data_IF_713606694894
#
_entry.id   IF_713606694894
#
_cell.length_a   1.000
_cell.length_b   1.000
_cell.length_c   1.000
_cell.angle_alpha   90.00
_cell.angle_beta   90.00
_cell.angle_gamma   90.00
#
_symmetry.space_group_name_H-M   'P 1'
#
loop_
_entity.id
_entity.type
_entity.pdbx_description
1 polymer ?
#
# COMPACT_ATOMS: atom_id res chain seq x y z
N UNK A 1 -16.56 34.38 -5.96
CA UNK A 1 -17.52 33.83 -5.58
C UNK A 1 -18.74 33.03 -6.40
N UNK A 2 -18.78 33.42 -7.76
CA UNK A 2 -19.57 33.78 -8.61
C UNK A 2 -19.67 33.68 -10.60
N UNK A 3 -18.82 32.25 -10.07
CA UNK A 3 -18.56 32.03 -11.85
C UNK A 3 -18.48 30.60 -12.29
N UNK A 4 -18.53 29.22 -11.33
CA UNK A 4 -18.64 28.09 -11.37
C UNK A 4 -20.07 27.53 -10.97
N UNK A 5 -21.14 28.51 -10.88
CA UNK A 5 -22.14 28.43 -11.01
C UNK A 5 -23.54 28.07 -12.20
N UNK A 6 -22.68 28.78 -13.40
CA UNK A 6 -23.77 29.03 -14.71
C UNK A 6 -23.34 28.26 -16.33
N UNK A 7 -22.40 27.33 -15.57
CA UNK A 7 -21.67 26.30 -16.74
C UNK A 7 -22.50 24.78 -16.85
N UNK A 8 -22.83 24.46 -15.74
CA UNK A 8 -23.99 23.53 -15.78
C UNK A 8 -25.14 23.04 -16.17
N UNK A 9 -25.76 23.98 -16.20
CA UNK A 9 -26.87 24.33 -16.99
C UNK A 9 -27.66 23.49 -18.12
N UNK A 10 -26.85 23.05 -18.68
CA UNK A 10 -27.85 22.23 -20.19
C UNK A 10 -26.89 21.08 -20.67
N UNK A 11 -27.71 19.83 -20.75
CA UNK A 11 -27.98 18.48 -21.45
C UNK A 11 -26.99 18.09 -21.48
N UNK A 12 -26.62 16.22 -20.74
CA UNK A 12 -26.02 15.61 -21.42
C UNK A 12 -26.58 14.97 -22.98
N UNK A 13 -25.66 15.38 -23.69
CA UNK A 13 -25.32 14.22 -24.36
C UNK A 13 -24.71 14.57 -25.71
N UNK A 14 -23.14 13.67 -26.01
CA UNK A 14 -22.08 13.45 -26.33
C UNK A 14 -21.11 14.20 -26.93
N UNK A 15 -20.62 15.61 -26.75
CA UNK A 15 -20.13 17.11 -26.93
C UNK A 15 -19.37 16.93 -26.33
N UNK A 16 -19.47 16.87 -24.17
CA UNK A 16 -18.50 16.44 -23.28
C UNK A 16 -17.27 15.77 -23.70
N UNK A 17 -17.00 14.79 -24.23
CA UNK A 17 -16.02 13.79 -24.02
C UNK A 17 -14.68 14.77 -25.34
N UNK A 18 -15.30 15.57 -25.55
CA UNK A 18 -14.23 16.41 -26.67
C UNK A 18 -13.53 17.81 -25.80
N UNK A 19 -15.09 18.62 -24.85
CA UNK A 19 -14.68 19.72 -24.03
C UNK A 19 -13.93 19.04 -22.81
N UNK A 20 -14.20 17.85 -22.12
CA UNK A 20 -13.50 17.77 -21.06
C UNK A 20 -12.30 17.11 -21.50
N UNK A 21 -11.94 16.98 -22.98
CA UNK A 21 -10.76 16.59 -23.43
C UNK A 21 -9.24 17.51 -23.56
N UNK A 22 -10.15 18.75 -24.26
CA UNK A 22 -9.28 19.82 -24.43
C UNK A 22 -8.68 19.95 -23.08
N UNK A 23 -9.84 20.09 -21.79
CA UNK A 23 -9.40 20.43 -20.81
C UNK A 23 -8.28 19.52 -19.96
N UNK A 24 -8.87 18.32 -20.11
CA UNK A 24 -7.98 17.07 -19.81
C UNK A 24 -6.35 17.30 -20.18
N UNK A 25 -6.32 17.55 -21.59
CA UNK A 25 -5.33 17.23 -22.30
C UNK A 25 -4.26 18.12 -21.19
N UNK A 26 -4.30 19.46 -21.39
CA UNK A 26 -3.78 20.57 -20.08
C UNK A 26 -3.86 20.41 -18.84
N UNK A 27 -4.58 19.33 -17.88
CA UNK A 27 -4.99 19.18 -16.85
C UNK A 27 -4.16 17.81 -16.51
N UNK A 28 -3.14 17.03 -16.91
CA UNK A 28 -2.26 16.21 -16.85
C UNK A 28 -1.14 16.56 -16.33
N UNK A 29 -0.71 18.18 -16.49
CA UNK A 29 0.18 18.49 -15.93
C UNK A 29 -0.23 19.97 -15.01
N UNK A 30 -1.05 20.38 -15.66
CA UNK A 30 -1.91 21.96 -14.94
C UNK A 30 -2.63 21.48 -13.86
N UNK A 31 -3.43 20.30 -14.17
CA UNK A 31 -4.27 19.61 -12.89
C UNK A 31 -3.54 18.96 -11.98
N UNK A 32 -2.33 18.57 -11.99
CA UNK A 32 -1.28 18.77 -11.14
C UNK A 32 -0.87 20.38 -10.17
N UNK A 33 -0.57 20.92 -11.26
CA UNK A 33 -0.30 22.88 -11.06
C UNK A 33 -1.24 23.03 -10.10
N UNK A 34 -2.89 22.84 -10.63
CA UNK A 34 -3.62 23.88 -10.39
C UNK A 34 -4.21 22.74 -8.61
N UNK A 35 -3.65 21.64 -8.49
CA UNK A 35 -3.88 20.32 -7.05
C UNK A 35 -2.48 20.94 -6.02
N UNK A 36 -1.51 22.25 -6.70
CA UNK A 36 -0.27 22.24 -6.46
C UNK A 36 0.61 21.58 -6.11
N UNK A 37 0.68 20.17 -6.44
CA UNK A 37 1.44 18.77 -6.46
C UNK A 37 2.64 19.54 -6.69
N UNK A 38 3.35 19.56 -6.11
CA UNK A 38 4.58 20.32 -6.23
C UNK A 38 5.77 19.20 -5.77
N UNK A 39 6.11 18.46 -6.67
CA UNK A 39 7.34 16.98 -6.43
C UNK A 39 8.72 18.53 -6.16
N UNK A 40 8.75 18.61 -5.22
CA UNK A 40 9.94 19.55 -4.67
C UNK A 40 11.31 18.29 -4.15
N UNK A 41 11.92 17.50 -5.33
CA UNK A 41 13.23 17.05 -5.18
C UNK A 41 13.85 16.69 -3.68
N UNK A 42 13.68 17.92 -2.80
CA UNK A 42 14.53 18.12 -1.80
C UNK A 42 13.94 18.20 -0.61
N UNK A 43 12.37 17.64 -0.49
CA UNK A 43 11.17 17.54 0.79
C UNK A 43 10.05 16.58 0.45
N UNK A 44 10.27 15.60 1.12
CA UNK A 44 9.49 14.30 1.20
C UNK A 44 7.55 14.24 1.83
N UNK A 45 7.44 15.49 0.93
CA UNK A 45 6.00 15.55 1.10
C UNK A 45 5.01 16.27 -0.15
N UNK A 46 4.36 15.41 -0.85
CA UNK A 46 3.76 16.26 -2.05
C UNK A 46 2.38 17.09 -1.53
N UNK A 47 2.27 17.85 -0.88
CA UNK A 47 1.09 18.41 -0.12
C UNK A 47 -0.33 18.53 -1.15
N UNK A 48 -0.81 17.81 -1.20
CA UNK A 48 -2.24 18.01 -1.99
C UNK A 48 -3.21 18.67 -1.05
N UNK A 49 -3.41 20.06 -1.84
CA UNK A 49 -4.23 20.97 -1.43
C UNK A 49 -5.46 20.30 -0.73
N UNK A 50 -5.64 20.52 0.67
CA UNK A 50 -6.90 20.00 1.47
C UNK A 50 -8.13 20.92 0.40
N UNK A 51 -8.09 21.98 0.21
CA UNK A 51 -9.22 22.61 -0.29
C UNK A 51 -9.55 22.24 -1.76
N UNK A 52 -8.35 21.46 -2.43
CA UNK A 52 -9.02 20.79 -3.54
C UNK A 52 -9.75 19.70 -3.70
N UNK A 53 -8.71 18.77 -2.66
CA UNK A 53 -10.32 17.43 -2.30
C UNK A 53 -11.22 17.79 -1.50
N UNK A 54 -11.36 19.19 -0.80
CA UNK A 54 -12.87 19.49 -0.63
C UNK A 54 -13.60 19.74 -1.46
N UNK A 55 -13.28 20.63 -2.75
CA UNK A 55 -13.80 20.96 -3.62
C UNK A 55 -14.28 19.38 -4.41
N UNK A 56 -13.28 18.85 -4.90
CA UNK A 56 -13.15 17.42 -5.40
C UNK A 56 -14.62 16.61 -4.47
N UNK A 57 -14.81 16.65 -3.30
CA UNK A 57 -15.59 15.63 -3.03
C UNK A 57 -16.99 16.32 -2.67
N UNK A 58 -17.14 17.59 -3.02
CA UNK A 58 -18.37 18.92 -2.83
C UNK A 58 -18.67 18.16 -4.26
N UNK A 59 -17.83 18.68 -5.43
CA UNK A 59 -18.38 18.18 -6.63
C UNK A 59 -18.61 16.94 -7.04
N UNK A 60 -17.74 15.67 -6.38
CA UNK A 60 -18.22 14.51 -7.13
C UNK A 60 -18.12 14.02 -5.28
N UNK A 61 -19.15 13.32 -5.06
CA UNK A 61 -18.97 12.49 -3.67
C UNK A 61 -18.51 11.05 -3.65
N UNK A 62 -19.29 10.47 -4.80
CA UNK A 62 -18.78 9.48 -5.62
C UNK A 62 -17.88 9.15 -6.27
N UNK A 63 -16.73 10.01 -6.60
CA UNK A 63 -15.49 10.14 -6.84
C UNK A 63 -15.68 9.71 -8.67
N UNK A 64 -16.58 9.60 -9.21
CA UNK A 64 -17.00 9.14 -10.58
C UNK A 64 -15.90 9.78 -11.40
N UNK A 65 -15.36 11.08 -11.46
CA UNK A 65 -14.67 11.49 -12.47
C UNK A 65 -13.26 11.08 -12.14
N UNK A 66 -12.95 10.50 -11.27
CA UNK A 66 -11.75 9.37 -11.06
C UNK A 66 -11.77 8.15 -11.67
N UNK A 67 -12.80 7.76 -11.51
CA UNK A 67 -13.02 6.10 -11.81
C UNK A 67 -13.26 6.30 -13.82
N UNK A 68 -13.40 7.65 -14.49
CA UNK A 68 -13.83 7.90 -15.63
C UNK A 68 -12.87 8.36 -16.15
N UNK A 69 -11.61 8.60 -15.41
CA UNK A 69 -10.32 8.97 -15.97
C UNK A 69 -9.41 7.46 -15.60
N UNK A 70 -9.64 6.75 -15.48
CA UNK A 70 -8.51 5.94 -15.05
C UNK A 70 -7.64 5.40 -16.03
N UNK A 71 -5.94 5.33 -15.73
CA UNK A 71 -5.13 4.62 -16.39
C UNK A 71 -5.69 3.18 -17.06
N UNK A 72 -6.32 2.91 -18.32
CA UNK A 72 -6.36 1.67 -18.59
C UNK A 72 -5.21 0.70 -19.08
N UNK A 73 -4.06 0.07 -19.09
CA UNK A 73 -3.06 -0.21 -19.62
C UNK A 73 -3.57 -1.39 -20.81
N UNK A 74 -4.96 -2.01 -20.54
CA UNK A 74 -5.26 -3.15 -21.71
C UNK A 74 -5.70 -1.97 -22.80
N UNK A 75 -6.28 -0.72 -22.90
CA UNK A 75 -6.98 0.02 -24.32
C UNK A 75 -5.64 0.57 -24.99
N UNK A 76 -6.06 0.45 -26.50
CA UNK A 76 -5.07 1.04 -27.17
C UNK A 76 -4.24 2.94 -27.32
N UNK A 77 -5.43 3.52 -26.79
CA UNK A 77 -5.04 4.52 -26.47
C UNK A 77 -4.54 4.84 -25.73
N UNK A 78 -4.48 4.41 -24.21
CA UNK A 78 -3.57 4.40 -22.75
C UNK A 78 -2.11 4.79 -23.24
N UNK A 79 -1.33 4.79 -23.56
CA UNK A 79 -0.28 5.85 -24.05
C UNK A 79 -0.26 6.97 -24.69
N UNK A 80 -1.45 7.19 -25.29
CA UNK A 80 -1.90 8.47 -25.92
C UNK A 80 -2.49 9.63 -25.09
N UNK A 81 -3.07 9.06 -23.84
CA UNK A 81 -3.55 9.71 -22.67
C UNK A 81 -2.58 9.85 -21.12
N UNK A 82 -1.88 8.99 -21.35
CA UNK A 82 -0.97 8.88 -20.03
C UNK A 82 0.86 9.28 -20.81
N UNK A 83 1.40 10.14 -20.97
CA UNK A 83 2.12 10.77 -21.15
C UNK A 83 3.69 9.65 -20.79
N UNK A 84 3.88 9.25 -19.72
CA UNK A 84 4.46 7.86 -18.93
C UNK A 84 3.82 7.53 -18.12
N UNK A 85 4.68 6.26 -17.27
CA UNK A 85 4.35 5.78 -16.39
C UNK A 85 4.54 6.08 -15.04
N UNK A 86 5.29 7.41 -14.98
CA UNK A 86 5.14 7.94 -13.93
C UNK A 86 3.62 9.11 -13.53
N UNK A 87 3.17 9.32 -15.02
CA UNK A 87 1.78 10.16 -14.18
C UNK A 87 0.53 9.18 -14.24
N UNK A 88 0.52 8.15 -13.92
CA UNK A 88 -0.21 7.00 -13.82
C UNK A 88 0.39 7.02 -12.50
N UNK A 89 1.86 6.62 -11.48
CA UNK A 89 1.80 6.56 -10.35
C UNK A 89 1.31 8.06 -9.56
N UNK A 90 1.64 9.40 -10.03
CA UNK A 90 0.62 10.50 -9.61
C UNK A 90 -0.66 10.40 -9.86
N UNK A 91 -1.28 9.66 -10.69
CA UNK A 91 -2.94 9.80 -10.47
C UNK A 91 -3.13 8.31 -9.63
N UNK A 92 -2.57 7.50 -9.00
CA UNK A 92 -2.69 6.65 -7.98
C UNK A 92 -2.53 7.30 -6.91
N UNK A 93 -1.67 7.71 -6.83
CA UNK A 93 -1.53 8.44 -5.38
C UNK A 93 -2.88 10.03 -5.48
N UNK A 94 -3.16 10.32 -6.63
CA UNK A 94 -4.40 11.06 -6.17
C UNK A 94 -5.36 10.55 -5.82
N UNK A 95 -5.96 9.49 -6.40
CA UNK A 95 -7.01 8.51 -6.06
C UNK A 95 -7.25 7.98 -4.14
N UNK A 96 -5.41 7.36 -4.01
CA UNK A 96 -5.09 7.60 -2.80
C UNK A 96 -5.50 8.16 -1.63
N UNK A 97 -5.44 9.49 -2.18
CA UNK A 97 -5.15 10.68 -1.52
C UNK A 97 -6.69 10.87 -1.02
N UNK A 98 -7.55 11.24 -2.20
CA UNK A 98 -8.87 11.02 -2.36
C UNK A 98 -9.74 10.09 -1.13
N UNK A 99 -9.07 8.74 -1.27
CA UNK A 99 -9.74 7.76 -0.33
C UNK A 99 -9.72 8.01 0.99
N UNK A 100 -8.42 7.89 1.39
CA UNK A 100 -7.56 8.18 2.87
C UNK A 100 -8.18 9.53 3.80
N UNK A 101 -8.44 11.00 2.64
CA UNK A 101 -9.04 11.93 2.92
C UNK A 101 -10.81 11.82 3.38
N UNK A 102 -11.29 10.79 2.12
CA UNK A 102 -12.51 10.69 2.62
C UNK A 102 -12.94 9.94 3.81
N UNK A 103 -12.34 8.81 4.32
CA UNK A 103 -12.48 7.82 5.31
C UNK A 103 -12.09 9.24 6.82
N UNK A 104 -11.47 10.18 6.39
CA UNK A 104 -11.39 10.96 7.63
C UNK A 104 -12.89 11.93 7.97
N UNK A 105 -13.73 12.30 7.00
CA UNK A 105 -14.70 12.77 7.03
C UNK A 105 -15.62 12.50 8.08
N UNK A 106 -17.18 13.08 8.60
CA UNK A 106 -17.68 12.39 9.52
C UNK A 106 -18.43 11.91 8.91
N UNK A 107 -19.31 10.25 8.65
CA UNK A 107 -20.44 10.25 8.21
C UNK A 107 -20.36 9.86 6.63
N UNK A 108 -18.70 9.84 5.99
CA UNK A 108 -18.57 9.63 4.42
C UNK A 108 -18.59 8.28 4.91
N UNK A 109 -18.43 7.15 5.38
CA UNK A 109 -18.31 5.38 5.30
C UNK A 109 -19.07 5.39 4.21
N UNK A 110 -20.52 5.77 3.92
CA UNK A 110 -21.52 4.56 3.49
C UNK A 110 -21.22 5.53 1.90
N UNK A 111 -20.31 6.72 1.59
CA UNK A 111 -20.35 6.95 0.19
C UNK A 111 -18.62 6.30 -0.23
N UNK A 112 -17.96 6.38 0.76
CA UNK A 112 -16.52 6.05 0.32
C UNK A 112 -16.15 4.48 0.52
N UNK A 113 -16.80 3.89 0.86
CA UNK A 113 -17.07 2.21 0.61
C UNK A 113 -17.56 1.84 -0.35
N UNK A 114 -18.54 2.29 -0.78
CA UNK A 114 -19.11 1.67 -2.01
C UNK A 114 -18.48 2.16 -3.07
N UNK A 115 -17.44 3.44 -3.77
CA UNK A 115 -16.81 3.41 -4.22
C UNK A 115 -15.14 2.64 -4.47
N UNK A 116 -14.85 2.29 -2.82
CA UNK A 116 -13.70 1.86 -2.93
C UNK A 116 -13.89 0.23 -3.53
N UNK A 117 -15.06 -0.28 -3.11
CA UNK A 117 -15.54 -2.04 -3.99
C UNK A 117 -15.51 -1.71 -5.24
N UNK A 118 -16.41 -0.39 -5.72
CA UNK A 118 -16.40 -0.61 -7.23
C UNK A 118 -14.37 -0.36 -7.81
N UNK A 119 -14.16 0.89 -7.49
CA UNK A 119 -12.78 0.79 -7.76
C UNK A 119 -12.16 -0.92 -8.03
N UNK A 120 -12.27 -1.46 -6.79
CA UNK A 120 -11.67 -2.61 -6.97
C UNK A 120 -11.83 -4.07 -7.99
N UNK A 121 -13.48 -3.74 -8.17
CA UNK A 121 -14.26 -4.44 -8.90
C UNK A 121 -13.34 -4.47 -10.46
N UNK A 122 -13.75 -3.17 -11.06
CA UNK A 122 -13.74 -2.73 -12.29
C UNK A 122 -12.51 -2.65 -12.24
N UNK A 123 -11.36 -2.25 -12.23
CA UNK A 123 -10.05 -1.91 -12.48
C UNK A 123 -9.10 -2.82 -11.70
N UNK A 124 -9.25 -3.81 -11.27
CA UNK A 124 -8.61 -5.08 -10.75
C UNK A 124 -7.60 -5.34 -12.11
N UNK A 125 -7.86 -5.28 -13.16
CA UNK A 125 -6.87 -6.03 -14.44
C UNK A 125 -5.94 -4.70 -14.24
N UNK A 126 -6.30 -3.61 -14.76
CA UNK A 126 -5.32 -2.25 -14.26
C UNK A 126 -4.44 -2.55 -12.88
N UNK A 127 -4.99 -2.18 -12.02
CA UNK A 127 -4.15 -2.85 -10.77
C UNK A 127 -3.35 -3.98 -10.65
N UNK A 128 -3.79 -4.70 -11.35
CA UNK A 128 -2.75 -6.21 -11.49
C UNK A 128 -1.55 -5.92 -12.14
N UNK A 129 -2.07 -5.38 -13.44
CA UNK A 129 -0.82 -5.41 -14.65
C UNK A 129 0.23 -4.00 -14.18
N UNK A 130 -0.24 -3.02 -12.99
CA UNK A 130 0.62 -2.27 -12.61
C UNK A 130 1.70 -2.86 -11.49
N UNK A 131 1.43 -3.50 -11.13
CA UNK A 131 2.20 -4.07 -10.08
C UNK A 131 3.10 -5.34 -10.83
N UNK A 132 3.15 -5.38 -11.91
CA UNK A 132 3.95 -6.17 -12.86
C UNK A 132 5.26 -5.45 -13.49
N UNK A 133 5.17 -3.74 -13.91
CA UNK A 133 5.99 -2.91 -14.32
C UNK A 133 7.32 -3.00 -13.47
N UNK A 134 7.92 -4.09 -13.49
CA UNK A 134 9.01 -3.80 -12.22
C UNK A 134 10.15 -2.70 -12.88
N UNK A 135 9.78 -2.20 -14.03
CA UNK A 135 11.05 -1.04 -14.44
C UNK A 135 11.08 -0.03 -13.91
N UNK A 136 9.93 0.28 -13.68
CA UNK A 136 9.06 1.10 -12.74
C UNK A 136 8.81 1.52 -10.93
N UNK A 137 9.47 1.08 -10.48
CA UNK A 137 9.13 0.83 -8.70
C UNK A 137 8.21 1.80 -8.21
N UNK A 138 7.89 3.27 -8.85
CA UNK A 138 7.33 3.84 -8.36
C UNK A 138 5.68 3.79 -8.56
N UNK A 139 5.43 2.85 -9.51
CA UNK A 139 4.68 2.41 -9.82
C UNK A 139 3.89 1.37 -8.58
N UNK A 140 4.60 0.10 -8.78
CA UNK A 140 4.61 -0.74 -8.24
C UNK A 140 3.92 0.16 -6.42
N UNK A 141 4.93 1.00 -6.25
CA UNK A 141 4.98 1.49 -4.90
C UNK A 141 3.17 2.11 -4.41
N UNK A 142 3.29 3.13 -5.90
CA UNK A 142 1.45 3.61 -5.25
C UNK A 142 0.85 2.54 -5.65
N UNK A 143 0.82 1.96 -6.43
CA UNK A 143 -0.62 0.53 -6.47
C UNK A 143 -0.24 -0.02 -5.15
N UNK A 144 0.54 -0.67 -4.68
CA UNK A 144 0.67 -1.13 -3.60
C UNK A 144 -0.14 -0.04 -2.46
N UNK A 145 0.38 1.25 -2.71
CA UNK A 145 -0.48 2.16 -1.31
C UNK A 145 -1.72 2.82 -1.29
N UNK A 146 -2.10 2.53 -2.29
CA UNK A 146 -3.23 2.85 -2.89
C UNK A 146 -4.23 1.26 -2.65
N UNK A 147 -3.72 0.00 -2.87
CA UNK A 147 -4.69 -1.15 -2.00
C UNK A 147 -4.75 -1.20 -0.53
N UNK A 148 -3.58 -0.56 -0.20
CA UNK A 148 -3.80 -0.47 1.43
C UNK A 148 -4.88 0.51 2.35
N UNK A 149 -4.23 1.98 1.47
CA UNK A 149 -6.00 2.58 1.54
C UNK A 149 -7.31 2.00 1.08
N UNK A 150 -7.54 1.49 0.36
CA UNK A 150 -8.58 0.52 -0.69
C UNK A 150 -9.21 -0.09 0.97
N UNK A 151 -8.16 -0.82 1.59
CA UNK A 151 -8.44 -2.23 2.52
C UNK A 151 -9.07 -1.31 3.87
N UNK A 152 -8.32 -0.23 4.18
CA UNK A 152 -8.46 0.59 5.43
C UNK A 152 -9.94 1.15 5.56
N UNK A 153 -10.75 1.26 4.33
CA UNK A 153 -12.09 1.41 4.37
C UNK A 153 -12.49 0.87 5.12
N UNK A 154 -12.87 -0.56 5.05
CA UNK A 154 -13.63 -1.27 5.86
C UNK A 154 -12.96 -2.88 5.68
N UNK A 155 -13.95 -3.39 6.42
CA UNK A 155 -13.79 -4.84 6.39
C UNK A 155 -14.23 -5.03 5.37
N UNK A 156 -15.64 -4.30 4.82
CA UNK A 156 -16.15 -5.29 3.95
C UNK A 156 -14.88 -4.91 2.23
N UNK A 157 -14.43 -3.73 2.16
CA UNK A 157 -13.32 -3.37 1.12
C UNK A 157 -12.18 -4.39 1.24
N UNK A 158 -11.58 -5.12 2.38
CA UNK A 158 -10.64 -5.60 2.59
C UNK A 158 -11.09 -7.30 2.20
N UNK A 159 -12.44 -7.55 2.58
CA UNK A 159 -12.88 -8.63 1.57
C UNK A 159 -12.82 -8.71 0.61
N UNK A 160 -13.11 -7.62 0.12
CA UNK A 160 -13.62 -7.69 -1.57
C UNK A 160 -11.90 -7.64 -2.10
N UNK A 161 -10.91 -6.74 -1.89
CA UNK A 161 -9.60 -6.69 -1.93
C UNK A 161 -9.41 -8.61 -2.27
N UNK A 162 -9.37 -8.99 -1.34
CA UNK A 162 -8.82 -10.71 -1.10
C UNK A 162 -9.78 -11.17 -2.17
N UNK A 163 -10.73 -11.00 -2.20
CA UNK A 163 -12.19 -11.80 -3.25
C UNK A 163 -11.34 -11.66 -4.89
N UNK A 164 -11.15 -9.95 -4.93
CA UNK A 164 -11.01 -9.79 -6.50
C UNK A 164 -9.63 -9.75 -7.12
N UNK A 165 -8.97 -9.38 -6.20
CA UNK A 165 -7.25 -9.62 -6.30
C UNK A 165 -6.90 -11.28 -6.97
N UNK A 166 -5.77 -10.59 -7.78
CA UNK A 166 -5.08 -12.22 -8.11
C UNK A 166 -3.93 -12.13 -6.97
N UNK A 167 -3.84 -12.26 -5.77
CA UNK A 167 -2.69 -12.15 -4.61
C UNK A 167 -1.90 -13.54 -4.45
N UNK A 168 -2.68 -14.55 -5.22
CA UNK A 168 -1.95 -15.79 -5.06
C UNK A 168 -0.83 -15.68 -6.44
N UNK A 169 -0.79 -14.28 -7.08
CA UNK A 169 -0.01 -14.84 -9.01
C UNK A 169 1.55 -14.66 -7.78
N UNK A 170 2.30 -15.12 -9.00
CA UNK A 170 4.02 -14.88 -8.40
C UNK A 170 4.47 -13.71 -8.45
N UNK A 171 4.14 -12.53 -8.12
CA UNK A 171 4.25 -11.13 -8.60
C UNK A 171 4.35 -10.64 -6.82
N UNK A 172 3.60 -11.38 -5.62
CA UNK A 172 3.68 -11.01 -4.92
C UNK A 172 4.75 -11.94 -3.99
N UNK A 173 5.42 -13.11 -4.55
CA UNK A 173 6.07 -13.73 -3.81
C UNK A 173 7.72 -12.86 -4.59
N UNK A 174 7.56 -11.77 -6.03
CA UNK A 174 8.44 -11.13 -5.96
C UNK A 174 8.47 -10.17 -5.01
N UNK A 175 7.12 -9.49 -5.06
CA UNK A 175 7.43 -8.14 -3.82
C UNK A 175 7.87 -8.22 -2.16
N UNK A 176 7.16 -9.51 -2.01
CA UNK A 176 7.67 -10.01 -0.39
C UNK A 176 9.32 -10.58 -0.50
N UNK A 177 9.88 -10.68 -1.36
CA UNK A 177 11.50 -11.06 -1.46
C UNK A 177 12.37 -9.69 -1.99
N UNK A 178 11.73 -8.80 -2.42
CA UNK A 178 12.35 -7.32 -2.96
C UNK A 178 12.98 -7.25 -1.27
N UNK A 179 14.27 -6.67 -1.33
CA UNK A 179 15.21 -5.80 -0.54
C UNK A 179 14.87 -4.64 -0.52
N UNK A 180 15.01 -3.74 0.85
CA UNK A 180 14.67 -2.62 1.38
C UNK A 180 16.10 -1.85 0.11
N UNK A 181 16.04 -0.80 -0.38
CA UNK A 181 17.05 0.14 -1.25
C UNK A 181 17.64 1.04 0.08
N UNK A 182 19.06 0.97 0.18
CA UNK A 182 19.79 1.84 1.33
C UNK A 182 19.68 3.59 0.97
N UNK A 183 19.33 3.96 -0.31
CA UNK A 183 18.82 5.49 -0.49
C UNK A 183 17.72 6.30 -0.09
N UNK A 184 18.20 7.51 0.44
CA UNK A 184 16.78 8.22 0.90
C UNK A 184 16.05 8.99 -0.40
N UNK A 185 16.16 8.67 -1.63
CA UNK A 185 15.23 8.78 -2.78
C UNK A 185 14.77 7.98 -3.33
N UNK A 186 14.87 6.86 -2.97
CA UNK A 186 14.03 5.43 -4.24
C UNK A 186 13.26 5.21 -2.98
N UNK A 187 11.67 4.66 -3.95
CA UNK A 187 10.46 4.62 -2.93
C UNK A 187 10.79 2.83 -2.40
N UNK A 188 10.33 3.12 -1.15
CA UNK A 188 10.61 1.47 -0.79
C UNK A 188 9.59 0.69 -1.03
N UNK A 189 9.25 0.00 -2.16
CA UNK A 189 8.19 -0.44 -2.39
C UNK A 189 7.97 -1.78 -1.30
N UNK A 190 9.28 -2.46 -1.13
CA UNK A 190 8.79 -3.49 0.07
C UNK A 190 8.39 -3.06 1.55
N UNK A 191 8.21 -1.75 1.64
CA UNK A 191 8.00 -1.21 2.87
C UNK A 191 6.43 -0.83 2.43
N UNK A 192 6.42 -1.05 1.36
CA UNK A 192 5.01 -0.79 0.59
C UNK A 192 4.15 -1.87 0.63
N UNK A 193 4.73 -2.92 0.54
CA UNK A 193 4.07 -4.49 0.66
C UNK A 193 3.91 -4.89 1.80
N UNK A 194 4.73 -4.73 2.90
CA UNK A 194 4.42 -5.04 3.99
C UNK A 194 3.20 -4.16 4.92
N UNK A 195 2.89 -3.12 4.42
CA UNK A 195 1.90 -2.20 4.64
C UNK A 195 0.73 -2.55 4.41
N UNK A 196 0.61 -3.14 3.17
CA UNK A 196 -0.51 -3.73 2.43
C UNK A 196 -1.24 -4.87 3.55
N UNK A 197 -0.17 -5.83 3.72
CA UNK A 197 -0.24 -7.14 3.94
C UNK A 197 -0.28 -6.56 5.48
N UNK A 198 -0.03 -6.17 6.17
CA UNK A 198 -0.23 -5.89 7.73
C UNK A 198 -1.65 -4.95 7.16
N UNK A 199 -2.00 -4.20 6.61
CA UNK A 199 -3.28 -3.56 6.50
C UNK A 199 -4.51 -5.02 6.56
N UNK A 200 -4.57 -5.43 5.69
CA UNK A 200 -5.05 -6.66 5.50
C UNK A 200 -5.12 -7.83 7.24
N UNK A 201 -4.06 -8.00 7.83
CA UNK A 201 -3.76 -8.46 8.84
C UNK A 201 -5.37 -7.78 9.97
N UNK A 202 -5.00 -6.48 9.95
CA UNK A 202 -6.40 -5.64 10.98
C UNK A 202 -7.21 -6.20 10.52
N UNK A 203 -7.89 -6.60 9.17
CA UNK A 203 -9.14 -7.00 9.34
C UNK A 203 -9.90 -7.93 10.02
N UNK A 204 -11.17 -7.87 10.54
CA UNK A 204 -11.81 -8.70 11.62
C UNK A 204 -12.50 -9.66 10.21
N UNK A 205 -12.43 -9.96 9.65
CA UNK A 205 -13.27 -10.70 8.32
C UNK A 205 -12.64 -11.78 8.77
N UNK A 206 -13.18 -13.33 9.20
CA UNK A 206 -12.22 -14.30 9.19
C UNK A 206 -12.35 -15.01 7.71
N UNK A 207 -12.72 -14.63 6.83
CA UNK A 207 -12.42 -14.99 5.07
C UNK A 207 -11.08 -14.47 4.81
N UNK A 208 -10.68 -13.22 5.42
CA UNK A 208 -9.30 -12.52 5.20
C UNK A 208 -8.59 -12.75 5.79
N UNK A 209 -8.61 -13.25 7.17
CA UNK A 209 -7.42 -14.35 7.74
C UNK A 209 -7.04 -15.34 7.50
N UNK A 210 -8.28 -16.03 7.26
CA UNK A 210 -8.39 -18.06 6.27
C UNK A 210 -7.29 -17.61 5.18
N UNK A 211 -7.56 -16.63 4.52
CA UNK A 211 -7.05 -16.50 3.03
C UNK A 211 -5.35 -15.78 3.02
N UNK A 212 -5.09 -15.10 4.04
CA UNK A 212 -3.71 -14.55 4.73
C UNK A 212 -2.85 -15.76 5.58
N UNK A 213 -3.49 -16.59 5.99
CA UNK A 213 -3.25 -17.60 7.11
C UNK A 213 -2.69 -18.96 6.18
N UNK A 214 -2.95 -19.42 5.07
CA UNK A 214 -2.81 -20.52 3.77
C UNK A 214 -1.12 -20.52 3.99
N UNK A 215 -1.01 -21.84 3.72
CA UNK A 215 0.30 -21.80 3.57
C UNK A 215 1.23 -21.39 2.50
N UNK A 216 2.30 -21.08 2.58
CA UNK A 216 3.03 -19.86 1.91
C UNK A 216 1.95 -18.66 1.55
N UNK A 217 0.79 -18.56 2.52
CA UNK A 217 -0.03 -16.95 2.04
C UNK A 217 0.87 -15.76 2.48
N UNK A 218 -0.01 -14.90 2.23
CA UNK A 218 0.71 -13.56 2.15
C UNK A 218 1.64 -12.99 3.49
N UNK A 219 0.95 -13.60 5.24
CA UNK A 219 1.51 -13.69 6.09
C UNK A 219 3.35 -14.14 6.53
N UNK A 220 2.66 -15.18 5.90
CA UNK A 220 4.27 -15.91 5.80
C UNK A 220 5.16 -15.25 4.81
N UNK A 221 4.85 -14.83 3.94
CA UNK A 221 5.41 -14.41 3.14
C UNK A 221 6.34 -12.79 3.52
N UNK A 222 5.77 -12.28 4.82
CA UNK A 222 6.92 -11.05 5.33
C UNK A 222 7.79 -11.71 5.77
N UNK A 223 8.32 -12.75 6.20
CA UNK A 223 9.43 -12.91 6.84
C UNK A 223 10.55 -13.34 5.62
N UNK A 224 9.99 -13.23 4.32
CA UNK A 224 11.23 -13.92 3.37
C UNK A 224 12.53 -12.91 3.06
N UNK A 225 12.48 -11.69 3.56
CA UNK A 225 13.35 -10.70 3.35
C UNK A 225 13.39 -9.72 4.36
N UNK A 226 13.50 -10.43 5.64
CA UNK A 226 13.35 -9.46 6.81
C UNK A 226 14.52 -8.92 7.55
N UNK A 227 15.44 -10.28 7.19
CA UNK A 227 17.11 -9.73 7.19
C UNK A 227 17.77 -8.39 6.46
N UNK A 228 16.76 -8.10 5.53
CA UNK A 228 17.48 -7.17 4.26
C UNK A 228 16.18 -5.65 4.99
N UNK A 229 15.20 -5.91 5.70
CA UNK A 229 14.54 -4.65 6.10
C UNK A 229 15.00 -3.93 7.25
N UNK A 230 14.64 -2.39 7.42
CA UNK A 230 14.71 -1.72 8.22
C UNK A 230 14.58 -1.96 9.76
N UNK A 231 15.18 -1.89 10.95
CA UNK A 231 14.28 -1.58 12.21
C UNK A 231 13.07 -1.69 12.46
N UNK A 232 12.46 -0.28 12.11
CA UNK A 232 10.97 -0.04 11.75
C UNK A 232 9.75 -0.97 11.24
N UNK A 233 10.66 -1.15 10.05
CA UNK A 233 10.03 -2.51 9.74
C UNK A 233 9.62 -3.30 10.09
N UNK A 234 10.44 -3.93 10.36
CA UNK A 234 10.89 -5.46 11.35
C UNK A 234 10.07 -5.42 12.51
N UNK A 235 10.00 -4.68 13.36
CA UNK A 235 9.22 -3.97 14.37
C UNK A 235 7.73 -3.96 14.29
N UNK A 236 7.38 -3.52 13.19
CA UNK A 236 5.98 -3.54 12.83
C UNK A 236 5.62 -5.23 12.01
N UNK A 237 6.22 -5.71 11.53
CA UNK A 237 6.05 -7.09 11.30
C UNK A 237 6.10 -8.16 12.60
N UNK A 238 7.01 -8.18 13.37
CA UNK A 238 6.94 -8.76 14.74
C UNK A 238 5.88 -8.50 15.50
N UNK A 239 5.52 -6.97 15.98
CA UNK A 239 4.24 -6.13 16.87
C UNK A 239 3.13 -6.91 16.31
N UNK A 240 2.89 -7.02 15.05
CA UNK A 240 1.66 -7.27 14.11
C UNK A 240 1.34 -8.95 13.91
N UNK A 241 2.50 -9.56 14.07
CA UNK A 241 2.88 -11.21 13.74
C UNK A 241 2.64 -11.31 15.51
N UNK A 242 2.91 -11.07 16.79
CA UNK A 242 2.44 -11.29 17.77
C UNK A 242 0.87 -10.43 18.29
N UNK A 243 0.33 -9.72 17.84
CA UNK A 243 -0.64 -9.43 17.72
C UNK A 243 -2.43 -9.71 17.24
N UNK A 244 -1.72 -10.08 15.82
CA UNK A 244 -2.79 -10.44 15.19
C UNK A 244 -2.67 -12.51 14.87
N UNK A 245 -1.51 -13.02 15.36
CA UNK A 245 -1.27 -14.39 14.95
C UNK A 245 -1.21 -15.40 16.26
N UNK A 246 0.00 -14.90 17.05
CA UNK A 246 0.24 -15.40 18.30
C UNK A 246 -1.11 -15.89 19.23
N UNK A 247 -1.36 -13.99 19.68
CA UNK A 247 -1.83 -13.70 20.79
C UNK A 247 -3.48 -14.21 20.26
N UNK A 248 -3.81 -13.85 19.27
CA UNK A 248 -5.14 -14.26 18.95
C UNK A 248 -5.74 -15.66 19.10
N UNK A 249 -6.65 -15.81 19.74
CA UNK A 249 -6.84 -16.83 20.49
C UNK A 249 -8.24 -17.42 19.63
N UNK A 250 -8.69 -16.90 18.66
CA UNK A 250 -9.45 -17.45 17.63
C UNK A 250 -8.95 -18.36 16.47
N UNK A 251 -7.77 -18.31 16.62
CA UNK A 251 -6.51 -19.26 15.79
C UNK A 251 -6.46 -20.49 16.40
N UNK A 252 -6.66 -21.69 15.44
CA UNK A 252 -5.83 -22.74 15.90
C UNK A 252 -4.00 -23.06 15.79
N UNK A 253 -3.91 -23.39 16.08
CA UNK A 253 -2.17 -24.29 15.74
C UNK A 253 -2.16 -24.22 14.42
N UNK A 254 -3.15 -25.37 13.73
CA UNK A 254 -2.63 -25.19 11.99
C UNK A 254 -2.92 -23.84 11.46
N UNK A 255 -3.73 -23.07 11.54
CA UNK A 255 -3.15 -21.71 11.18
C UNK A 255 -2.00 -20.77 11.64
N UNK A 256 -1.72 -20.37 12.92
CA UNK A 256 -0.06 -20.32 13.51
C UNK A 256 0.72 -20.96 12.63
N UNK A 257 0.79 -22.42 12.72
CA UNK A 257 2.01 -23.02 12.18
C UNK A 257 2.40 -22.62 10.65
N UNK A 258 1.46 -22.45 9.86
CA UNK A 258 0.96 -22.35 8.48
C UNK A 258 2.28 -20.73 8.38
N UNK A 259 1.66 -19.58 9.43
CA UNK A 259 2.75 -18.58 9.28
C UNK A 259 3.84 -18.56 9.74
N UNK A 260 4.05 -19.23 11.04
CA UNK A 260 5.18 -19.70 11.66
C UNK A 260 5.76 -21.05 11.21
N UNK A 261 6.34 -20.52 9.62
CA UNK A 261 6.49 -22.07 9.13
C UNK A 261 8.17 -22.20 9.31
N UNK A 262 8.23 -23.27 8.92
CA UNK A 262 10.25 -23.57 8.74
C UNK A 262 11.35 -22.18 8.04
N UNK A 263 10.41 -21.71 7.16
CA UNK A 263 11.54 -20.36 6.71
C UNK A 263 11.24 -18.88 7.33
N UNK A 264 9.79 -19.11 8.15
CA UNK A 264 9.59 -17.86 8.69
C UNK A 264 10.78 -17.61 10.16
N UNK A 265 10.37 -19.06 10.57
CA UNK A 265 11.53 -19.45 12.31
C UNK A 265 13.16 -19.53 11.51
N UNK A 266 13.59 -19.84 10.54
CA UNK A 266 14.60 -19.56 10.01
C UNK A 266 15.03 -18.10 9.89
N UNK A 267 14.33 -17.40 9.61
CA UNK A 267 14.41 -16.16 9.22
C UNK A 267 14.34 -15.49 10.46
N UNK A 268 13.99 -15.46 11.19
CA UNK A 268 13.66 -15.30 12.91
C UNK A 268 15.37 -15.52 13.35
N UNK A 269 15.52 -16.78 13.71
CA UNK A 269 16.95 -17.03 13.38
C UNK A 269 18.07 -15.93 13.30
N UNK A 270 17.73 -16.13 12.14
CA UNK A 270 19.12 -15.65 11.09
C UNK A 270 19.09 -14.19 11.97
N UNK A 271 17.88 -13.62 11.92
CA UNK A 271 17.87 -12.22 12.78
C UNK A 271 18.78 -11.81 13.74
N UNK A 272 18.08 -12.69 14.70
CA UNK A 272 18.84 -12.76 16.16
C UNK A 272 20.17 -13.15 16.32
N UNK A 273 20.86 -14.15 15.26
CA UNK A 273 22.43 -14.47 15.11
C UNK A 273 23.20 -12.86 14.65
N UNK A 274 22.45 -12.37 13.67
CA UNK A 274 23.37 -10.64 13.09
C UNK A 274 23.54 -9.70 14.35
N UNK A 275 22.31 -10.02 15.48
CA UNK A 275 22.49 -8.99 16.48
C UNK A 275 23.90 -9.45 17.56
N UNK A 276 23.92 -11.11 17.68
CA UNK A 276 25.03 -11.45 18.78
C UNK A 276 26.25 -11.27 17.93
N UNK A 277 26.29 -11.81 16.85
CA UNK A 277 27.48 -10.81 15.87
C UNK A 277 27.71 -9.38 16.00
N UNK A 278 27.29 -8.57 16.01
CA UNK A 278 27.05 -7.48 16.08
C UNK A 278 27.48 -6.68 17.46
N UNK A 279 27.28 -7.48 18.25
CA UNK A 279 27.66 -7.25 20.16
C UNK A 279 28.53 -7.92 19.81
N UNK A 280 29.50 -8.66 19.79
CA UNK A 280 30.45 -9.36 20.03
C UNK A 280 31.93 -8.27 18.87
N UNK A 281 31.24 -7.92 17.82
CA UNK A 281 32.49 -6.96 17.26
C UNK A 281 32.90 -5.58 17.63
N UNK A 282 31.40 -5.01 18.68
CA UNK A 282 31.79 -3.60 19.17
C UNK A 282 32.91 -4.20 20.28
N UNK A 283 32.28 -5.07 20.92
CA UNK A 283 33.04 -5.39 22.80
C UNK A 283 34.70 -5.68 22.05
N UNK A 284 35.26 -5.64 20.99
CA UNK A 284 36.38 -6.30 20.48
C UNK A 284 37.24 -4.83 19.81
N UNK A 285 36.55 -3.50 19.56
CA UNK A 285 37.11 -2.48 19.16
C UNK A 285 36.08 -1.11 19.51
N UNK A 286 37.02 -0.43 20.73
CA UNK A 286 36.15 0.51 20.96
C UNK A 286 36.17 1.91 20.40
N UNK A 287 37.13 1.89 19.58
CA UNK A 287 37.85 3.30 19.01
C UNK A 287 36.55 4.42 18.16
N UNK A 288 35.37 3.69 18.06
CA UNK A 288 34.63 4.22 17.56
C UNK A 288 32.98 4.07 17.67
N UNK A 289 32.44 5.21 18.36
CA UNK A 289 30.59 4.90 19.04
C UNK A 289 30.01 5.00 17.47
N UNK A 290 30.08 3.55 16.70
CA UNK A 290 29.26 3.73 15.43
C UNK A 290 27.48 3.46 16.03
N UNK A 291 26.89 4.14 15.08
CA UNK A 291 25.52 4.60 15.59
C UNK A 291 24.72 3.49 15.31
N UNK A 292 24.85 2.92 16.59
CA UNK A 292 24.15 1.67 17.24
C UNK A 292 22.59 2.12 17.66
N UNK A 293 21.97 3.03 17.06
CA UNK A 293 20.47 2.99 17.25
C UNK A 293 20.16 1.07 17.49
N UNK A 294 20.40 0.99 19.18
CA UNK A 294 19.55 -0.29 19.36
C UNK A 294 18.34 -1.19 18.58
N UNK A 295 18.98 -1.97 18.00
CA UNK A 295 17.96 -2.38 16.95
C UNK A 295 16.96 -2.98 17.86
N UNK A 296 16.10 -2.02 17.77
CA UNK A 296 14.90 -2.64 18.35
C UNK A 296 14.15 -3.98 17.89
N UNK A 297 14.41 -3.98 16.68
CA UNK A 297 13.71 -5.49 16.05
C UNK A 297 14.17 -6.75 16.53
N UNK A 298 15.02 -6.60 16.50
CA UNK A 298 15.59 -7.79 17.22
C UNK A 298 15.29 -8.81 18.79
N UNK A 299 15.35 -7.64 19.54
CA UNK A 299 14.45 -7.90 20.86
C UNK A 299 12.72 -8.02 20.35
N UNK A 300 12.19 -7.68 19.47
CA UNK A 300 11.22 -8.52 19.08
C UNK A 300 10.87 -9.54 18.23
N UNK A 301 12.21 -9.66 17.97
CA UNK A 301 12.22 -11.39 16.58
C UNK A 301 12.12 -12.08 17.82
N UNK A 302 13.17 -11.98 19.30
CA UNK A 302 13.23 -12.92 20.30
C UNK A 302 11.76 -13.05 20.62
N UNK A 303 10.50 -12.01 21.23
CA UNK A 303 9.90 -12.10 22.20
C UNK A 303 8.89 -13.00 21.30
N UNK A 304 8.95 -12.62 19.80
CA UNK A 304 7.99 -13.63 18.90
C UNK A 304 8.10 -14.74 18.95
N UNK A 305 9.94 -15.44 18.98
CA UNK A 305 9.86 -16.77 18.74
C UNK A 305 9.73 -17.60 19.97
N UNK A 306 10.30 -16.71 21.27
CA UNK A 306 9.99 -16.81 22.43
C UNK A 306 7.73 -17.35 22.76
N UNK A 307 7.46 -16.60 22.35
CA UNK A 307 6.28 -16.65 22.58
C UNK A 307 5.64 -17.52 21.35
N UNK A 308 5.72 -17.84 20.24
CA UNK A 308 6.21 -18.94 19.61
C UNK A 308 5.99 -20.58 19.72
N UNK A 309 7.60 -20.41 20.66
CA UNK A 309 7.74 -21.75 21.52
C UNK A 309 6.82 -22.04 22.44
N UNK A 310 6.52 -20.98 23.54
CA UNK A 310 5.41 -22.08 24.56
C UNK A 310 3.76 -21.95 23.82
N UNK A 311 3.76 -22.02 22.95
CA UNK A 311 2.41 -22.11 22.09
C UNK A 311 2.43 -23.55 21.24
N UNK A 312 3.59 -24.25 21.30
CA UNK A 312 3.92 -25.16 20.78
C UNK A 312 3.87 -26.54 21.66
#
# INVERSE_FOLDING_TARGET
MCVFAEMYRLHFDSFCVRWCWESVKVLGIDFANELNISCNTSTKSTKINTSVLHALLKLSPQGEPLMRIWPDPTAANTMTRWKNRESIATYLKIVRVFVDFSVQLPNNLTIIEPFATRLLQEKRASLNKFLTWSDKPILEYETLRLLASLCRVSDVTARECVRVMNLQSPIFQKLSARQMKGSTQDVQVREAFVDFVLTLAKCKEKSVYRFLMRENGLLSSLFRSLESDSDAVILRITLSMRQYVLDNTLLDLRAKRAVFNHVAIRKLVALMKLQDDSIQEESSNPAEPSQISRRYGSKCAYELLFGWIDFI
#
